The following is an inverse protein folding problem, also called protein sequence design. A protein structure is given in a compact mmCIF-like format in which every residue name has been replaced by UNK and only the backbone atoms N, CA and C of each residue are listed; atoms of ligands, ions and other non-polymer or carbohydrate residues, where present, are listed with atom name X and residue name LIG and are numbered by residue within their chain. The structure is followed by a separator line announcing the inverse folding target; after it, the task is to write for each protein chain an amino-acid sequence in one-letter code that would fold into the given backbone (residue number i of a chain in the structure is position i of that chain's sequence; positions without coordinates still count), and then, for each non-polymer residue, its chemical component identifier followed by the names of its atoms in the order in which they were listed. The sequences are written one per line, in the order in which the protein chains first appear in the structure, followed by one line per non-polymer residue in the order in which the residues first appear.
data_IF_644718514380
#
_entry.id   IF_644718514380
#
_cell.length_a   1.000
_cell.length_b   1.000
_cell.length_c   1.000
_cell.angle_alpha   90.00
_cell.angle_beta   90.00
_cell.angle_gamma   90.00
#
_symmetry.space_group_name_H-M   'P 1'
#
loop_
_entity.id
_entity.type
_entity.pdbx_description
1 polymer ?
#
# COMPACT_ATOMS: atom_id res chain seq x y z
N UNK A 1 -8.16 11.33 8.52
CA UNK A 1 -8.16 10.47 7.90
C UNK A 1 -8.66 9.45 9.27
N UNK A 2 -9.09 8.05 9.25
CA UNK A 2 -9.72 7.69 9.89
C UNK A 2 -8.92 6.00 10.16
N UNK A 3 -7.57 6.20 10.44
CA UNK A 3 -6.71 4.51 10.18
C UNK A 3 -7.12 3.93 11.12
N UNK A 4 -7.06 2.35 10.46
CA UNK A 4 -7.81 1.56 11.85
C UNK A 4 -7.02 1.43 12.99
N UNK A 5 -7.46 1.42 13.80
CA UNK A 5 -7.41 1.34 15.55
C UNK A 5 -6.09 0.59 15.78
N UNK A 6 -5.85 -0.50 15.14
CA UNK A 6 -4.65 -1.23 15.56
C UNK A 6 -3.64 -1.50 13.98
N UNK A 7 -2.74 -0.94 13.85
CA UNK A 7 -1.72 -1.25 12.79
C UNK A 7 -0.28 -2.45 13.74
N UNK A 8 -0.69 -3.50 13.27
CA UNK A 8 1.08 -4.35 13.85
C UNK A 8 1.68 -4.16 12.33
N UNK A 9 2.85 -3.54 12.70
CA UNK A 9 3.88 -2.95 11.86
C UNK A 9 4.67 -3.96 11.03
N UNK A 10 4.39 -4.14 9.42
CA UNK A 10 5.55 -4.70 8.55
C UNK A 10 6.93 -4.01 8.51
N UNK A 11 7.41 -4.10 10.17
CA UNK A 11 8.50 -4.00 9.97
C UNK A 11 9.85 -3.76 8.59
N UNK A 12 9.82 -5.22 8.21
CA UNK A 12 11.11 -5.51 7.52
C UNK A 12 10.66 -4.70 6.19
N UNK A 13 9.48 -4.15 5.50
CA UNK A 13 8.68 -3.51 4.64
C UNK A 13 9.23 -1.97 4.26
N UNK A 14 8.63 -1.37 5.95
CA UNK A 14 8.92 -0.28 6.07
C UNK A 14 10.61 0.21 6.23
N UNK A 15 11.64 -0.22 6.49
CA UNK A 15 12.76 -0.43 6.76
C UNK A 15 13.61 -0.83 5.21
N UNK A 16 12.72 -1.45 4.39
CA UNK A 16 13.34 -1.22 2.82
C UNK A 16 13.12 0.08 1.91
N UNK A 17 11.35 0.55 2.24
CA UNK A 17 11.26 1.63 1.57
C UNK A 17 11.84 2.86 2.26
N UNK A 18 12.11 3.10 3.54
CA UNK A 18 12.27 4.18 4.14
C UNK A 18 13.72 4.91 2.70
N UNK A 19 14.60 4.52 2.61
CA UNK A 19 15.61 4.92 1.70
C UNK A 19 15.53 5.23 0.75
N UNK A 20 14.08 5.12 0.43
CA UNK A 20 13.12 5.98 -1.19
C UNK A 20 12.45 7.11 -0.67
N UNK A 21 11.96 7.54 0.80
CA UNK A 21 11.41 8.44 1.02
C UNK A 21 12.04 9.72 0.61
N UNK A 22 11.07 10.77 0.29
CA UNK A 22 11.60 11.89 0.25
C UNK A 22 12.46 11.76 -1.18
N UNK A 23 12.59 10.76 -1.90
CA UNK A 23 13.14 11.07 -3.45
C UNK A 23 12.31 11.03 -4.47
N UNK A 24 12.63 11.31 -5.36
CA UNK A 24 12.38 11.63 -6.84
C UNK A 24 12.27 10.63 -7.62
N UNK A 25 11.22 9.42 -6.59
CA UNK A 25 11.28 8.16 -7.55
C UNK A 25 9.77 7.80 -6.54
N UNK A 26 9.04 7.10 -7.43
CA UNK A 26 7.41 6.33 -6.93
C UNK A 26 7.85 5.52 -6.25
N UNK A 27 7.09 4.97 -5.45
CA UNK A 27 7.15 3.78 -4.44
C UNK A 27 5.95 3.28 -4.76
N UNK A 28 6.43 2.22 -5.63
CA UNK A 28 5.12 1.14 -6.05
C UNK A 28 4.46 -0.09 -5.17
N UNK A 29 4.04 -0.38 -4.61
CA UNK A 29 3.91 -1.55 -4.19
C UNK A 29 2.60 -2.24 -4.30
N UNK A 30 3.52 -3.46 -4.95
CA UNK A 30 2.42 -4.47 -5.83
C UNK A 30 2.57 -5.80 -4.98
N UNK A 31 1.40 -6.99 -5.10
CA UNK A 31 0.95 -7.84 -4.95
C UNK A 31 -0.49 -8.07 -4.83
N UNK A 32 -0.70 -9.49 -4.23
CA UNK A 32 -2.06 -10.00 -4.61
C UNK A 32 -3.40 -9.18 -3.44
N UNK A 33 -4.22 -9.13 -3.75
CA UNK A 33 -5.51 -8.69 -3.19
C UNK A 33 -5.00 -9.40 -1.41
N UNK A 34 -5.58 -8.31 -0.75
CA UNK A 34 -5.47 -8.74 1.05
C UNK A 34 -4.57 -9.15 1.10
N UNK A 35 -3.19 -8.60 0.70
CA UNK A 35 -1.81 -9.00 1.63
C UNK A 35 -1.54 -7.68 2.12
N UNK A 36 -2.29 -6.65 2.66
CA UNK A 36 -2.40 -5.67 3.35
C UNK A 36 -1.81 -4.57 2.71
N UNK A 37 -1.43 -4.37 1.69
CA UNK A 37 -0.82 -2.91 0.88
C UNK A 37 -1.27 -1.64 1.36
N UNK A 38 -2.68 -1.77 1.51
CA UNK A 38 -3.06 -0.54 1.74
C UNK A 38 -2.84 -0.50 3.47
N UNK A 39 -2.87 -0.99 4.16
CA UNK A 39 -2.06 -1.19 5.65
C UNK A 39 -0.92 -0.73 5.84
N UNK A 40 0.02 -0.89 4.65
CA UNK A 40 1.63 -0.81 4.52
C UNK A 40 1.32 0.90 4.10
N UNK A 41 0.58 1.19 3.64
CA UNK A 41 0.58 2.58 3.26
C UNK A 41 0.17 3.68 4.62
N UNK A 42 -0.66 2.94 5.48
CA UNK A 42 -1.09 3.95 6.42
C UNK A 42 0.01 3.99 7.81
N UNK A 43 1.00 2.49 7.52
CA UNK A 43 2.12 2.51 8.40
C UNK A 43 2.84 3.85 7.56
N UNK A 44 3.47 3.40 6.88
CA UNK A 44 4.47 4.66 6.19
C UNK A 44 4.04 5.94 6.25
N UNK A 45 2.51 6.15 6.24
CA UNK A 45 1.47 7.56 6.68
C UNK A 45 2.21 7.83 8.25
N UNK A 46 1.76 6.83 9.17
CA UNK A 46 2.35 7.10 10.36
C UNK A 46 3.50 7.16 10.83
N UNK A 47 4.78 6.65 9.97
CA UNK A 47 6.20 6.94 10.30
C UNK A 47 6.34 8.73 9.77
N UNK A 48 6.05 8.96 8.56
CA UNK A 48 6.25 10.11 8.36
C UNK A 48 5.88 10.86 9.23
N UNK A 49 4.00 11.09 9.42
CA UNK A 49 4.01 12.16 10.87
C UNK A 49 4.07 11.92 12.29
N UNK A 50 5.00 11.00 11.90
CA UNK A 50 6.39 10.59 13.45
C UNK A 50 7.22 11.65 13.42
N UNK A 51 8.14 11.88 12.42
CA UNK A 51 8.94 12.60 11.82
C UNK A 51 8.57 14.16 11.11
N UNK A 52 7.77 14.17 11.25
CA UNK A 52 6.80 15.49 10.38
C UNK A 52 5.53 15.77 10.79
N UNK A 53 5.18 16.33 12.03
CA UNK A 53 3.87 15.91 12.49
C UNK A 53 2.54 17.10 11.58
N UNK A 54 2.92 17.90 10.81
CA UNK A 54 3.00 19.05 10.58
C UNK A 54 3.01 18.78 8.22
N UNK A 55 3.27 17.46 8.02
CA UNK A 55 2.99 16.95 6.78
C UNK A 55 2.04 17.26 5.69
N UNK A 56 2.42 17.30 4.56
CA UNK A 56 1.02 17.50 4.21
C UNK A 56 0.59 15.84 3.27
N UNK A 57 -0.05 15.62 4.03
CA UNK A 57 -0.89 13.93 3.27
C UNK A 57 -1.44 14.09 2.35
N UNK A 58 -1.66 13.68 1.33
CA UNK A 58 -2.68 13.24 0.38
C UNK A 58 -2.81 11.90 -0.13
N UNK A 59 -4.15 11.04 0.52
CA UNK A 59 -4.06 10.06 0.77
C UNK A 59 -5.48 9.73 -0.30
N UNK A 60 -5.41 8.90 -1.15
CA UNK A 60 -6.96 8.45 -1.89
C UNK A 60 -6.96 7.42 -2.54
N UNK A 61 -7.95 6.48 -1.84
CA UNK A 61 -8.40 5.17 -1.93
C UNK A 61 -9.11 5.22 -2.57
N UNK A 62 -9.27 4.64 -4.22
CA UNK A 62 -10.18 4.32 -5.50
C UNK A 62 -11.67 3.12 -5.29
N UNK A 63 -10.92 2.54 -4.24
CA UNK A 63 -12.17 1.71 -3.84
C UNK A 63 -13.49 2.30 -2.68
N UNK A 64 -12.92 3.62 -2.33
CA UNK A 64 -13.68 4.28 -1.09
C UNK A 64 -14.56 5.22 -2.10
N UNK A 65 -15.99 5.06 -1.88
CA UNK A 65 -16.85 5.83 -2.50
C UNK A 65 -16.73 7.18 -2.46
N UNK A 66 -16.14 7.92 -1.39
CA UNK A 66 -15.72 9.23 -0.71
C UNK A 66 -15.24 9.99 -2.27
N UNK A 67 -14.05 8.78 -3.17
CA UNK A 67 -13.40 8.93 -4.44
C UNK A 67 -14.37 8.53 -5.85
N UNK A 68 -15.12 8.79 -5.45
CA UNK A 68 -16.51 7.87 -6.98
C UNK A 68 -16.01 9.04 -8.03
N UNK A 69 -15.89 10.70 -7.89
CA UNK A 69 -15.70 11.87 -8.57
C UNK A 69 -14.56 11.76 -9.19
N UNK A 70 -13.24 11.00 -8.58
CA UNK A 70 -12.28 10.71 -9.18
C UNK A 70 -12.05 9.74 -10.38
N UNK A 71 -13.06 9.21 -11.30
CA UNK A 71 -13.30 8.53 -12.36
C UNK A 71 -11.97 8.64 -13.65
N UNK A 72 -11.31 9.52 -13.60
CA UNK A 72 -10.70 10.00 -14.68
C UNK A 72 -9.02 10.27 -13.90
N UNK A 73 -8.12 10.36 -14.98
CA UNK A 73 -7.19 10.54 -14.92
C UNK A 73 -6.92 11.97 -15.02
N UNK A 74 -7.77 13.15 -15.34
CA UNK A 74 -7.59 14.40 -15.46
C UNK A 74 -8.39 15.00 -14.03
N UNK A 75 -9.55 13.66 -13.28
CA UNK A 75 -10.26 14.30 -12.09
C UNK A 75 -9.29 13.82 -11.19
N UNK A 76 -8.38 12.76 -10.99
CA UNK A 76 -7.44 12.63 -10.04
C UNK A 76 -6.31 13.76 -9.86
N UNK A 77 -5.59 14.03 -11.06
CA UNK A 77 -4.74 14.70 -11.23
C UNK A 77 -5.18 16.42 -10.68
N UNK A 78 -6.29 16.46 -11.27
CA UNK A 78 -6.52 18.43 -10.42
C UNK A 78 -7.19 17.98 -8.90
N UNK A 79 -7.66 16.96 -8.13
CA UNK A 79 -7.82 16.56 -6.85
C UNK A 79 -6.21 16.74 -6.05
N UNK A 80 -5.26 16.03 -6.68
CA UNK A 80 -4.34 16.12 -6.05
C UNK A 80 -3.41 17.40 -5.98
N UNK A 81 -3.60 18.14 -6.98
CA UNK A 81 -3.22 19.56 -7.41
C UNK A 81 -4.07 20.57 -6.10
N UNK A 82 -5.08 20.48 -6.17
CA UNK A 82 -5.84 21.38 -5.36
C UNK A 82 -5.61 21.61 -3.60
N UNK A 83 -5.28 19.94 -3.52
CA UNK A 83 -4.67 19.82 -2.10
C UNK A 83 -3.05 19.62 -1.93
N UNK A 84 -2.51 19.79 -2.85
CA UNK A 84 -0.82 20.42 -2.65
C UNK A 84 -1.00 21.69 -2.04
N UNK A 85 0.50 21.60 -1.30
CA UNK A 85 0.90 22.83 -0.83
C UNK A 85 2.20 23.52 -1.55
N UNK A 86 2.15 24.66 -2.02
CA UNK A 86 3.56 24.83 -2.67
C UNK A 86 4.62 25.05 -1.57
N UNK A 87 5.74 24.66 -2.15
CA UNK A 87 7.03 25.07 -1.49
C UNK A 87 7.04 24.54 0.11
N UNK A 88 6.35 23.10 -0.20
CA UNK A 88 6.27 22.41 0.91
C UNK A 88 5.77 20.75 0.20
N UNK A 89 6.73 20.01 0.99
CA UNK A 89 6.39 18.60 0.71
C UNK A 89 4.89 18.09 0.67
N UNK A 90 4.90 17.44 -0.05
CA UNK A 90 3.74 16.56 -0.61
C UNK A 90 3.63 15.31 -0.35
N UNK A 91 3.23 14.63 0.17
CA UNK A 91 3.26 12.89 0.49
C UNK A 91 2.37 12.39 -0.11
N UNK A 92 1.90 11.90 -1.47
CA UNK A 92 0.84 11.66 -2.13
C UNK A 92 0.79 9.85 -2.27
N UNK A 93 -0.31 9.45 -1.48
CA UNK A 93 -0.75 7.97 -1.69
C UNK A 93 -1.97 7.80 -2.31
N UNK A 94 -2.10 6.95 -3.28
CA UNK A 94 -3.08 6.82 -4.30
C UNK A 94 -2.91 4.82 -4.07
N UNK A 95 -4.00 4.20 -3.23
CA UNK A 95 -4.67 3.45 -3.54
C UNK A 95 -5.21 2.27 -4.64
N UNK A 96 -4.92 1.59 -4.92
CA UNK A 96 -5.76 0.77 -5.77
C UNK A 96 -5.37 2.07 -7.19
N UNK A 97 -4.38 2.27 -7.61
CA UNK A 97 -4.62 3.36 -8.85
C UNK A 97 -4.88 2.58 -10.20
N UNK A 98 -4.53 1.32 -10.53
CA UNK A 98 -5.29 0.79 -11.71
C UNK A 98 -6.52 0.83 -12.05
N UNK A 99 -7.22 1.36 -11.07
CA UNK A 99 -8.51 1.78 -11.81
C UNK A 99 -8.88 2.99 -12.12
N UNK A 100 -7.91 3.53 -12.88
CA UNK A 100 -7.65 4.90 -13.38
C UNK A 100 -7.17 4.57 -14.38
N UNK A 101 -7.99 4.73 -15.69
CA UNK A 101 -6.88 4.45 -16.76
C UNK A 101 -6.26 5.33 -17.55
N UNK A 102 -5.00 5.51 -17.90
CA UNK A 102 -4.13 6.19 -17.94
C UNK A 102 -3.07 6.96 -16.38
N UNK A 103 -3.87 6.41 -16.12
CA UNK A 103 -2.87 7.02 -14.37
C UNK A 103 -1.39 7.32 -14.57
N UNK A 104 -0.77 6.61 -15.32
CA UNK A 104 0.59 6.53 -15.44
C UNK A 104 1.11 8.23 -16.14
N UNK A 105 0.03 8.89 -16.73
CA UNK A 105 0.31 10.57 -17.27
C UNK A 105 -0.02 11.31 -16.03
N UNK A 106 -0.77 10.79 -15.03
CA UNK A 106 -0.64 11.52 -14.19
C UNK A 106 0.58 11.81 -12.87
N UNK A 107 1.00 10.24 -12.65
CA UNK A 107 2.23 10.16 -12.06
C UNK A 107 3.19 10.62 -12.45
N UNK A 108 3.03 10.54 -14.39
CA UNK A 108 4.51 11.38 -15.04
C UNK A 108 4.41 13.05 -14.58
N UNK A 109 3.29 13.09 -14.91
CA UNK A 109 3.23 15.00 -14.16
C UNK A 109 3.52 15.36 -13.01
N UNK A 110 2.86 14.39 -11.58
CA UNK A 110 2.89 14.89 -10.71
C UNK A 110 4.93 14.58 -10.21
N UNK A 111 5.28 14.27 -10.91
CA UNK A 111 6.88 13.99 -10.88
C UNK A 111 7.87 14.93 -11.44
N UNK A 112 7.27 15.81 -11.84
CA UNK A 112 7.50 16.92 -12.59
C UNK A 112 7.67 18.16 -11.11
N UNK A 113 7.12 17.48 -10.20
CA UNK A 113 7.63 18.72 -9.30
C UNK A 113 8.18 17.63 -8.05
N UNK A 114 9.69 17.98 -7.48
CA UNK A 114 10.73 17.26 -6.58
C UNK A 114 9.87 17.47 -5.39
N UNK A 115 8.59 18.18 -4.92
CA UNK A 115 8.65 18.46 -3.70
C UNK A 115 7.74 17.16 -3.50
N UNK A 116 7.03 16.85 -4.59
CA UNK A 116 5.93 15.11 -4.55
C UNK A 116 7.20 14.26 -4.36
N UNK A 117 6.50 13.58 -2.69
CA UNK A 117 6.86 11.81 -2.86
C UNK A 117 5.57 11.41 -2.91
N UNK A 118 5.55 10.09 -4.16
CA UNK A 118 4.58 9.07 -4.47
C UNK A 118 4.41 8.04 -4.63
N UNK A 119 3.93 7.78 -4.12
CA UNK A 119 3.51 5.63 -3.26
C UNK A 119 2.19 5.79 -3.85
N UNK A 120 2.01 4.35 -4.34
CA UNK A 120 1.09 3.60 -5.33
C UNK A 120 1.14 2.31 -4.83
N UNK A 121 -0.54 1.75 -4.21
CA UNK A 121 -0.71 0.48 -4.78
C UNK A 121 -1.57 0.16 -6.05
N UNK A 122 -1.17 -1.21 -6.19
CA UNK A 122 -1.91 -2.05 -7.09
C UNK A 122 -2.19 -3.20 -6.85
N UNK A 123 -2.93 -4.10 -7.44
CA UNK A 123 -3.58 -5.30 -7.08
C UNK A 123 -3.08 -6.22 -7.96
N UNK A 124 -2.90 -6.02 -9.57
CA UNK A 124 -2.58 -6.52 -10.30
C UNK A 124 -1.20 -6.45 -11.34
N UNK A 125 -0.45 -7.44 -11.87
CA UNK A 125 0.51 -7.11 -12.47
C UNK A 125 0.39 -6.82 -14.26
N UNK A 126 -0.74 -6.33 -14.10
CA UNK A 126 -1.14 -5.51 -15.33
C UNK A 126 -0.52 -3.85 -15.20
N UNK A 127 -0.19 -3.38 -13.68
CA UNK A 127 0.08 -2.39 -13.31
C UNK A 127 1.67 -2.31 -13.86
N UNK A 128 2.43 -3.18 -13.80
CA UNK A 128 3.81 -3.07 -14.37
C UNK A 128 3.95 -3.63 -15.74
N UNK A 129 2.91 -3.64 -16.31
CA UNK A 129 3.15 -4.78 -17.73
C UNK A 129 3.19 -3.71 -18.39
N UNK A 130 4.40 -3.22 -18.83
CA UNK A 130 4.61 -2.72 -20.10
C UNK A 130 4.55 -1.33 -19.62
N UNK A 131 3.63 -0.57 -20.00
CA UNK A 131 2.76 0.89 -20.03
C UNK A 131 3.62 1.83 -18.54
N UNK A 132 3.69 1.42 -17.42
CA UNK A 132 3.90 2.12 -16.29
C UNK A 132 5.93 1.47 -16.53
N UNK A 133 6.44 0.16 -16.75
CA UNK A 133 7.70 0.20 -16.76
C UNK A 133 8.22 1.24 -18.50
N UNK A 134 7.65 1.22 -19.21
CA UNK A 134 7.67 2.50 -20.43
C UNK A 134 7.67 4.04 -20.06
N UNK A 135 7.09 4.02 -19.42
CA UNK A 135 6.61 5.89 -19.24
C UNK A 135 7.04 6.40 -17.80
N UNK A 136 7.77 5.67 -17.35
CA UNK A 136 8.22 5.87 -15.73
C UNK A 136 9.76 4.86 -15.46
N UNK A 137 10.10 4.94 -16.29
CA UNK A 137 11.90 4.08 -16.55
C UNK A 137 12.75 4.49 -15.89
N UNK A 138 13.24 3.82 -14.76
CA UNK A 138 14.35 4.68 -14.21
C UNK A 138 14.18 5.53 -13.07
N UNK A 139 12.43 5.91 -12.49
CA UNK A 139 11.66 6.75 -11.91
C UNK A 139 10.70 6.25 -11.12
N UNK A 140 10.76 5.24 -10.95
CA UNK A 140 9.90 4.13 -9.56
C UNK A 140 11.06 3.11 -9.02
N UNK A 141 10.44 2.34 -7.73
CA UNK A 141 10.63 1.52 -7.71
C UNK A 141 9.72 0.46 -6.57
N UNK A 142 9.53 -0.75 -7.36
CA UNK A 142 8.94 -1.98 -6.53
C UNK A 142 9.09 -2.30 -5.65
N UNK A 143 7.67 -2.58 -5.07
CA UNK A 143 8.04 -3.31 -3.78
C UNK A 143 7.47 -4.87 -3.59
N UNK A 144 7.43 -5.63 -3.79
CA UNK A 144 6.66 -6.90 -4.13
C UNK A 144 5.87 -7.14 -2.38
N UNK A 145 4.73 -6.93 -2.31
CA UNK A 145 4.31 -7.04 -1.07
C UNK A 145 3.67 -8.57 -1.16
N UNK A 146 4.18 -9.51 -0.09
CA UNK A 146 3.34 -11.06 -0.56
C UNK A 146 2.61 -11.09 1.31
N UNK A 147 1.45 -12.24 1.56
CA UNK A 147 1.21 -12.64 2.44
C UNK A 147 2.26 -12.60 4.07
N UNK A 148 1.56 -12.67 5.05
CA UNK A 148 2.65 -13.13 6.02
C UNK A 148 3.40 -13.99 6.10
N UNK A 149 4.96 -13.71 6.49
CA UNK A 149 5.83 -14.68 6.14
C UNK A 149 5.44 -15.45 7.50
N UNK A 150 6.45 -17.15 7.89
CA UNK A 150 6.26 -17.44 8.99
C UNK A 150 6.38 -16.74 10.24
N UNK A 151 7.63 -16.11 10.10
CA UNK A 151 7.84 -14.97 11.16
C UNK A 151 6.74 -14.33 12.23
N UNK A 152 6.61 -13.45 10.35
CA UNK A 152 5.29 -12.51 10.77
C UNK A 152 4.15 -12.85 11.34
N UNK A 153 3.94 -14.04 10.94
CA UNK A 153 2.42 -14.76 11.54
C UNK A 153 2.55 -15.36 12.63
N UNK A 154 3.64 -15.64 13.40
CA UNK A 154 3.50 -15.77 15.09
C UNK A 154 3.86 -14.57 15.52
N UNK A 155 4.21 -13.94 14.93
CA UNK A 155 4.69 -12.31 15.58
C UNK A 155 2.66 -11.65 15.58
N UNK A 156 2.28 -11.87 14.59
CA UNK A 156 1.08 -11.29 14.80
C UNK A 156 -0.76 -11.87 15.32
N UNK A 157 0.04 -13.36 15.57
CA UNK A 157 -0.66 -14.25 16.31
C UNK A 157 -0.30 -14.54 17.89
N UNK A 158 0.43 -13.97 18.09
CA UNK A 158 1.17 -14.06 19.37
C UNK A 158 1.49 -15.39 19.94
N UNK A 159 2.01 -16.03 18.51
CA UNK A 159 2.81 -17.36 19.10
C UNK A 159 3.88 -17.98 18.85
N UNK A 160 4.38 -18.65 19.88
CA UNK A 160 5.57 -19.32 19.41
C UNK A 160 5.96 -20.20 18.72
N UNK A 161 7.60 -20.19 18.47
CA UNK A 161 7.60 -21.38 17.17
C UNK A 161 7.48 -22.63 18.00
N UNK A 162 7.07 -23.11 17.09
CA UNK A 162 6.49 -24.86 17.07
C UNK A 162 6.42 -25.37 16.12
N UNK A 163 6.16 -26.73 16.65
CA UNK A 163 5.60 -28.12 15.40
C UNK A 163 3.88 -27.35 14.98
N UNK A 164 3.11 -26.80 16.10
CA UNK A 164 2.21 -26.72 16.09
C UNK A 164 1.90 -25.35 15.13
N UNK A 165 2.43 -24.36 15.54
CA UNK A 165 2.41 -23.09 14.89
C UNK A 165 2.66 -22.99 13.53
N UNK A 166 3.67 -23.82 13.09
CA UNK A 166 4.14 -24.16 11.65
C UNK A 166 3.05 -24.92 10.81
N UNK A 167 2.53 -25.71 11.79
CA UNK A 167 0.94 -26.71 10.92
C UNK A 167 0.00 -25.32 10.66
N UNK A 168 -0.29 -24.88 11.21
CA UNK A 168 -1.24 -23.68 11.42
C UNK A 168 -0.86 -23.35 10.41
N UNK A 169 0.48 -22.41 10.35
CA UNK A 169 0.87 -21.45 9.13
C UNK A 169 0.67 -21.89 8.11
N UNK A 170 1.01 -23.29 7.87
CA UNK A 170 1.12 -24.76 6.87
C UNK A 170 -0.36 -24.74 6.19
N UNK A 171 -1.04 -24.97 6.86
CA UNK A 171 -2.42 -24.98 6.53
C UNK A 171 -3.70 -23.87 6.53
N UNK A 172 -3.29 -22.64 7.00
CA UNK A 172 -4.16 -21.55 7.26
C UNK A 172 -3.68 -20.74 5.90
N UNK A 173 -2.14 -20.44 5.91
CA UNK A 173 -1.46 -19.18 4.97
C UNK A 173 -1.08 -18.17 6.01
N UNK A 174 -0.49 -17.26 5.24
CA UNK A 174 -0.68 -15.45 6.01
C UNK A 174 -1.02 -14.57 5.32
N UNK A 175 -2.35 -14.67 4.96
CA UNK A 175 -3.67 -13.53 4.86
C UNK A 175 -3.19 -12.82 6.15
N UNK A 176 -2.87 -11.54 6.33
CA UNK A 176 -3.29 -10.66 7.18
C UNK A 176 -4.53 -10.94 7.88
N UNK A 177 -5.70 -10.66 6.78
CA UNK A 177 -6.94 -10.89 7.95
C UNK A 177 -7.51 -11.91 8.77
N UNK A 178 -6.59 -12.96 8.83
CA UNK A 178 -6.78 -14.11 9.43
C UNK A 178 -6.67 -13.58 10.87
N UNK A 179 -5.76 -12.75 11.37
CA UNK A 179 -5.77 -11.97 12.48
C UNK A 179 -7.15 -11.56 13.75
N UNK A 180 -7.94 -11.67 12.60
CA UNK A 180 -9.52 -11.18 13.12
C UNK A 180 -10.63 -12.28 13.17
N UNK A 181 -10.06 -13.43 12.79
CA UNK A 181 -10.87 -14.96 13.43
C UNK A 181 -10.04 -15.86 13.75
N UNK A 182 -10.76 -16.51 14.53
CA UNK A 182 -10.43 -17.89 15.17
C UNK A 182 -9.66 -18.87 14.31
N UNK A 183 -8.63 -19.30 14.61
CA UNK A 183 -7.87 -20.15 13.41
C UNK A 183 -8.12 -21.63 13.64
N UNK A 184 -9.50 -21.82 13.13
CA UNK A 184 -10.37 -23.39 13.02
C UNK A 184 -11.20 -23.57 11.53
N UNK A 185 -10.58 -24.43 11.03
CA UNK A 185 -10.90 -25.14 9.68
C UNK A 185 -12.07 -24.70 9.27
N UNK A 186 -13.62 -23.99 9.75
CA UNK A 186 -14.49 -24.19 9.75
C UNK A 186 -14.68 -22.37 9.30
N UNK A 187 -14.21 -21.94 9.70
CA UNK A 187 -13.96 -20.08 9.89
C UNK A 187 -12.89 -20.10 8.82
N UNK A 188 -11.99 -20.57 8.87
CA UNK A 188 -10.66 -20.03 7.43
C UNK A 188 -11.74 -20.48 6.21
N UNK A 189 -11.68 -21.67 6.44
CA UNK A 189 -12.12 -22.29 4.85
C UNK A 189 -13.14 -21.38 3.96
N UNK A 190 -14.04 -20.96 5.28
CA UNK A 190 -15.24 -20.09 4.75
C UNK A 190 -14.84 -18.82 4.26
N UNK A 191 -13.99 -18.23 4.97
CA UNK A 191 -13.24 -16.60 4.49
C UNK A 191 -12.40 -16.86 3.03
N UNK A 192 -11.45 -18.16 3.30
CA UNK A 192 -10.24 -18.55 2.03
C UNK A 192 -11.33 -18.89 0.78
N UNK A 193 -12.43 -19.09 0.32
CA UNK A 193 -13.25 -19.28 -0.46
C UNK A 193 -14.11 -18.01 -0.66
N UNK A 194 -13.52 -16.86 -0.25
CA UNK A 194 -14.36 -15.95 -0.78
C UNK A 194 -13.50 -14.86 -1.29
N UNK A 195 -12.19 -14.95 -1.27
CA UNK A 195 -10.82 -14.59 -1.36
C UNK A 195 -10.34 -15.04 -2.80
#
# INVERSE_FOLDING_TARGET
MNFPRILKKRKGYIDRIKPFMQKSVVKVLTGQRRVGKSFLLYQLIEEILAEEPDANIIYVNLEDFTFSSQQTAEDLHSYIISHSKEKAKNYIFIDEIQDIPGFEKVIRSLLLNEDNDIYITGSNAKMLSGELATYLSGRYIEFKIYSLSYSEFLEFHGLTESETSYELYSRYGGLPYLLNLPLEDETVNEYLKSV
#
